data_IF_069069351668
#
_entry.id   IF_069069351668
#
_cell.length_a   1.000
_cell.length_b   1.000
_cell.length_c   1.000
_cell.angle_alpha   90.00
_cell.angle_beta   90.00
_cell.angle_gamma   90.00
#
_symmetry.space_group_name_H-M   'P 1'
#
loop_
_entity.id
_entity.type
_entity.pdbx_description
1 polymer ?
#
# COMPACT_ATOMS: atom_id res chain seq x y z
N UNK A 1 -6.17 10.71 -6.43
CA UNK A 1 -5.59 10.15 -6.65
C UNK A 1 -5.93 9.18 -8.02
N UNK A 2 -5.72 9.80 -9.21
CA UNK A 2 -6.69 9.21 -10.37
C UNK A 2 -6.37 7.14 -10.86
N UNK A 3 -4.70 7.68 -10.68
CA UNK A 3 -4.14 6.17 -10.93
C UNK A 3 -4.61 5.05 -9.94
N UNK A 4 -4.12 5.47 -8.64
CA UNK A 4 -4.25 4.64 -7.74
C UNK A 4 -6.04 4.57 -7.68
N UNK A 5 -7.19 5.02 -8.02
CA UNK A 5 -8.47 4.69 -8.49
C UNK A 5 -8.65 4.09 -9.75
N UNK A 6 -8.23 4.20 -10.79
CA UNK A 6 -7.73 3.10 -11.81
C UNK A 6 -6.86 1.28 -11.41
N UNK A 7 -6.24 1.61 -10.52
CA UNK A 7 -5.87 0.17 -10.01
C UNK A 7 -6.35 -0.48 -8.84
N UNK A 8 -6.91 0.28 -7.91
CA UNK A 8 -8.26 -0.11 -7.16
C UNK A 8 -9.47 -0.55 -8.27
N UNK A 9 -9.60 0.42 -9.01
CA UNK A 9 -10.78 -0.53 -9.84
C UNK A 9 -10.40 -1.76 -10.75
N UNK A 10 -9.22 -1.70 -10.93
CA UNK A 10 -8.78 -3.23 -12.06
C UNK A 10 -8.63 -4.44 -10.56
N UNK A 11 -8.15 -3.99 -9.39
CA UNK A 11 -8.02 -5.54 -8.72
C UNK A 11 -9.82 -5.37 -7.69
N UNK A 12 -10.83 -4.28 -8.10
CA UNK A 12 -12.05 -5.04 -7.13
C UNK A 12 -12.55 -5.92 -8.70
N UNK A 13 -12.07 -5.68 -9.64
CA UNK A 13 -12.83 -7.10 -11.22
C UNK A 13 -12.04 -8.08 -10.74
N UNK A 14 -10.67 -8.04 -10.54
CA UNK A 14 -9.72 -9.13 -10.47
C UNK A 14 -10.21 -9.98 -8.98
N UNK A 15 -10.35 -9.77 -7.93
CA UNK A 15 -10.11 -9.83 -6.62
C UNK A 15 -11.62 -9.76 -5.70
N UNK A 16 -12.51 -9.14 -6.26
CA UNK A 16 -13.71 -8.96 -5.77
C UNK A 16 -13.99 -7.49 -5.22
N UNK A 17 -14.97 -6.77 -5.73
CA UNK A 17 -15.08 -5.67 -4.86
C UNK A 17 -14.75 -5.57 -3.16
N UNK A 18 -15.80 -6.59 -2.67
CA UNK A 18 -15.87 -6.65 -1.39
C UNK A 18 -14.52 -7.33 -0.53
N UNK A 19 -13.88 -8.21 -1.35
CA UNK A 19 -12.17 -8.12 -0.72
C UNK A 19 -11.55 -6.32 -0.68
N UNK A 20 -11.55 -5.80 -1.99
CA UNK A 20 -10.86 -4.41 -1.83
C UNK A 20 -11.33 -4.00 -1.52
N UNK A 21 -12.05 -3.87 -1.03
CA UNK A 21 -13.32 -2.68 -0.07
C UNK A 21 -13.04 -2.60 1.14
N UNK A 22 -12.77 -4.17 1.37
CA UNK A 22 -12.58 -4.48 2.81
C UNK A 22 -10.38 -3.94 3.75
N UNK A 23 -9.70 -4.36 2.55
CA UNK A 23 -8.71 -4.20 2.46
C UNK A 23 -8.55 -2.41 2.86
N UNK A 24 -8.89 -1.65 2.03
CA UNK A 24 -9.20 -0.67 2.07
C UNK A 24 -9.74 0.34 3.28
N UNK A 25 -10.43 -0.33 3.57
CA UNK A 25 -11.55 0.43 5.21
C UNK A 25 -10.43 -0.34 6.43
N UNK A 26 -9.93 -1.63 6.22
CA UNK A 26 -8.83 -1.95 7.35
C UNK A 26 -7.69 -1.15 7.57
N UNK A 27 -7.36 -0.68 6.28
CA UNK A 27 -5.96 0.22 6.46
C UNK A 27 -6.32 1.92 6.72
N UNK A 28 -7.69 2.09 5.95
CA UNK A 28 -8.24 3.22 6.71
C UNK A 28 -8.26 3.27 8.60
N UNK A 29 -8.15 2.43 9.08
CA UNK A 29 -8.70 2.48 10.52
C UNK A 29 -6.84 2.38 11.11
N UNK A 30 -6.04 2.21 10.71
CA UNK A 30 -4.76 2.06 11.04
C UNK A 30 -4.04 0.77 11.09
N UNK A 31 -4.78 -0.76 10.19
CA UNK A 31 -3.94 -1.46 10.43
C UNK A 31 -3.00 -2.00 9.35
N UNK A 32 -1.62 -2.10 9.57
CA UNK A 32 -0.87 -2.05 8.47
C UNK A 32 -1.16 -3.28 7.25
N UNK A 33 -0.67 -3.37 6.37
CA UNK A 33 -0.10 -4.47 5.38
C UNK A 33 -1.46 -5.02 4.94
N UNK A 34 -2.59 -4.20 4.80
CA UNK A 34 -4.10 -4.35 3.99
C UNK A 34 -4.15 -3.21 2.86
N UNK A 35 -3.76 -2.22 2.82
CA UNK A 35 -3.55 -1.43 1.63
C UNK A 35 -2.39 0.06 2.05
N UNK A 36 -2.02 0.51 1.04
CA UNK A 36 -1.46 1.64 0.95
C UNK A 36 -1.34 1.79 -0.27
N UNK A 37 -0.92 3.36 -0.76
CA UNK A 37 -0.69 4.17 -2.17
C UNK A 37 -0.03 4.80 -1.65
N UNK A 38 1.27 6.06 -2.79
CA UNK A 38 1.23 7.10 -2.46
C UNK A 38 1.51 7.29 -4.48
N UNK A 39 0.93 8.54 -4.50
CA UNK A 39 0.73 9.03 -6.00
C UNK A 39 0.85 10.42 -5.90
N UNK A 40 2.05 11.00 -6.44
CA UNK A 40 2.52 12.39 -6.64
C UNK A 40 2.31 13.08 -5.54
N UNK A 41 2.90 12.68 -4.27
CA UNK A 41 3.09 13.16 -2.88
C UNK A 41 1.94 12.77 -2.18
N UNK A 42 0.75 12.66 -2.60
CA UNK A 42 -0.49 12.41 -2.21
C UNK A 42 -0.68 10.55 -1.60
N UNK A 43 -0.59 10.55 -0.13
CA UNK A 43 -0.82 9.25 0.44
C UNK A 43 -2.21 8.71 0.81
N UNK A 44 -2.72 6.93 0.94
CA UNK A 44 -3.90 6.49 1.32
C UNK A 44 -3.17 5.17 2.02
N UNK A 45 -4.14 5.08 2.69
CA UNK A 45 -4.15 3.97 3.77
C UNK A 45 -2.84 3.79 4.76
N UNK A 46 -3.15 2.86 5.38
CA UNK A 46 -1.70 2.31 6.49
C UNK A 46 -0.22 1.58 6.19
N UNK A 47 0.46 2.06 5.71
CA UNK A 47 1.87 1.64 5.33
C UNK A 47 2.13 0.26 6.25
N UNK A 48 3.36 -0.40 6.16
CA UNK A 48 3.93 -1.56 6.93
C UNK A 48 4.59 -0.93 7.64
N UNK A 49 4.65 -1.90 8.89
CA UNK A 49 5.29 -1.26 10.17
C UNK A 49 6.83 -1.48 9.52
N UNK A 50 7.76 -0.24 10.40
CA UNK A 50 8.98 -0.75 9.69
C UNK A 50 10.08 -1.92 10.77
N UNK A 51 9.59 -2.38 11.52
CA UNK A 51 9.88 -3.95 11.67
C UNK A 51 9.59 -4.78 10.54
N UNK A 52 8.43 -4.50 9.85
CA UNK A 52 8.41 -5.80 8.91
C UNK A 52 9.11 -5.68 7.41
N UNK A 53 9.19 -4.40 7.00
CA UNK A 53 10.14 -4.09 6.09
C UNK A 53 11.41 -3.34 6.14
N UNK A 54 12.35 -3.18 7.08
CA UNK A 54 13.40 -3.05 8.07
C UNK A 54 14.65 -3.91 7.31
N UNK A 55 14.15 -5.57 7.04
CA UNK A 55 15.13 -6.47 6.23
C UNK A 55 15.38 -6.01 4.70
N UNK A 56 14.57 -5.20 4.11
CA UNK A 56 14.01 -4.79 2.80
C UNK A 56 14.92 -3.79 2.69
N UNK A 57 15.04 -2.92 3.77
CA UNK A 57 14.94 -1.18 3.07
C UNK A 57 16.31 -1.32 4.22
N UNK A 58 17.62 -1.40 3.59
CA UNK A 58 18.98 -0.99 4.09
C UNK A 58 19.49 -1.44 5.49
N UNK A 59 18.91 -2.65 5.49
CA UNK A 59 19.25 -3.55 7.15
C UNK A 59 18.67 -2.58 8.13
N UNK A 60 17.52 -1.90 7.97
CA UNK A 60 16.69 -1.42 9.13
C UNK A 60 16.98 0.17 9.21
N UNK A 61 17.91 0.63 8.78
CA UNK A 61 18.40 2.14 9.04
C UNK A 61 17.79 3.10 8.94
N UNK A 62 16.91 3.14 7.89
CA UNK A 62 15.68 4.07 7.34
C UNK A 62 14.15 3.29 8.03
N UNK A 63 13.88 4.87 8.30
CA UNK A 63 11.75 4.67 8.39
C UNK A 63 11.31 4.25 7.54
N UNK A 64 9.94 3.87 7.41
CA UNK A 64 8.95 4.32 6.37
C UNK A 64 8.89 5.75 6.30
N UNK A 65 8.69 6.62 7.03
CA UNK A 65 8.41 8.09 6.85
C UNK A 65 9.98 8.53 5.64
N UNK A 66 11.06 8.05 6.41
CA UNK A 66 12.04 8.62 5.20
C UNK A 66 12.34 8.59 4.17
N UNK A 67 11.52 6.98 3.83
CA UNK A 67 11.67 6.51 2.48
C UNK A 67 10.61 7.01 1.45
N UNK A 68 8.96 7.54 2.26
CA UNK A 68 8.21 8.40 1.68
C UNK A 68 8.50 9.44 1.25
N UNK A 69 8.95 10.38 2.49
CA UNK A 69 9.97 11.77 1.92
C UNK A 69 10.82 11.44 0.98
N UNK A 70 11.91 10.46 1.03
CA UNK A 70 12.41 9.89 -0.31
C UNK A 70 11.66 10.13 -1.76
N UNK A 71 10.28 9.13 -1.74
CA UNK A 71 9.88 8.92 -2.93
C UNK A 71 8.63 10.18 -3.13
N UNK A 72 8.34 10.96 -2.29
CA UNK A 72 7.65 12.53 -2.15
C UNK A 72 9.16 13.02 -3.22
N UNK A 73 10.30 13.12 -2.87
CA UNK A 73 10.91 14.39 -3.16
C UNK A 73 12.09 13.81 -4.56
N UNK A 74 12.07 12.54 -4.71
CA UNK A 74 12.37 11.82 -6.42
C UNK A 74 11.07 11.63 -6.84
N UNK A 75 10.17 12.45 -6.74
CA UNK A 75 8.38 12.51 -7.69
C UNK A 75 8.09 11.03 -8.03
N UNK A 76 7.90 10.31 -7.14
CA UNK A 76 7.39 8.87 -7.64
C UNK A 76 6.05 9.43 -8.48
N UNK A 77 5.64 8.85 -9.26
CA UNK A 77 4.20 9.24 -10.07
C UNK A 77 3.24 8.46 -9.14
N UNK A 78 3.44 7.09 -8.99
CA UNK A 78 2.40 5.96 -8.56
C UNK A 78 3.70 4.97 -7.53
N UNK A 79 3.04 4.26 -6.82
CA UNK A 79 2.89 3.36 -6.27
C UNK A 79 2.05 2.81 -5.23
N UNK A 80 2.02 1.18 -5.26
CA UNK A 80 0.44 0.68 -4.17
C UNK A 80 1.00 -0.68 -3.99
N UNK A 81 0.60 -0.23 -2.70
CA UNK A 81 0.29 -2.03 -2.36
C UNK A 81 -1.40 -2.45 -1.87
N UNK A 82 -1.34 -4.05 -1.92
CA UNK A 82 -2.82 -4.04 -1.34
C UNK A 82 -2.22 -5.77 -1.46
N UNK A 83 -3.12 -6.29 0.09
CA UNK A 83 -2.80 -7.67 0.28
C UNK A 83 -3.56 -8.12 -0.81
N UNK A 84 -3.17 -9.23 -0.98
CA UNK A 84 -3.29 -10.66 -2.14
C UNK A 84 -4.15 -11.23 -1.45
N UNK A 85 -5.53 -11.82 -2.11
CA UNK A 85 -6.57 -12.68 -1.17
C UNK A 85 -5.58 -14.38 -1.22
N UNK A 86 -5.97 -14.87 -0.21
CA UNK A 86 -5.32 -16.16 0.18
C UNK A 86 -6.03 -17.35 -0.91
N UNK A 87 -5.28 -17.46 -1.80
CA UNK A 87 -6.02 -18.60 -2.81
C UNK A 87 -6.28 -19.84 -2.28
N UNK A 88 -7.44 -20.20 -2.03
CA UNK A 88 -8.31 -21.20 -0.80
C UNK A 88 -7.05 -22.67 -0.99
N UNK A 89 -6.44 -23.23 -0.29
CA UNK A 89 -5.98 -24.43 0.00
C UNK A 89 -7.39 -25.61 -0.45
N UNK A 90 -7.01 -26.14 -1.57
CA UNK A 90 -7.94 -27.53 -1.73
C UNK A 90 -7.28 -28.51 -0.11
#
# INVERSE_FOLDING_TARGET
>A
MPETADWVDQKRVEWGRDYVDQCIRRALKGEPGWFYAIENGKVLGTPWPVDAVGAVIDGGKRTVAQIQQAAILLGASFAGFMREPVKGGN
#
